data_IF_265392271749
#
_entry.id   IF_265392271749
#
_cell.length_a   1.000
_cell.length_b   1.000
_cell.length_c   1.000
_cell.angle_alpha   90.00
_cell.angle_beta   90.00
_cell.angle_gamma   90.00
#
_symmetry.space_group_name_H-M   'P 1'
#
loop_
_entity.id
_entity.type
_entity.pdbx_description
1 polymer ?
#
# COMPACT_ATOMS: atom_id res chain seq x y z
N UNK A 1 9.39 -10.02 17.66
CA UNK A 1 9.15 -9.34 15.91
C UNK A 1 7.97 -8.84 15.95
N UNK A 2 7.71 -7.26 15.77
CA UNK A 2 6.66 -6.84 14.97
C UNK A 2 5.95 -7.32 13.76
N UNK A 3 4.50 -8.30 13.86
CA UNK A 3 3.89 -8.36 12.55
C UNK A 3 3.51 -7.44 11.62
N UNK A 4 4.23 -7.42 10.62
CA UNK A 4 3.87 -6.43 9.28
C UNK A 4 2.30 -6.37 8.90
N UNK A 5 1.45 -5.13 9.31
CA UNK A 5 0.39 -5.14 8.71
C UNK A 5 0.34 -4.52 7.76
N UNK A 6 -0.86 -5.22 6.44
CA UNK A 6 -0.82 -4.84 4.84
C UNK A 6 -1.90 -3.93 5.06
N UNK A 7 -1.62 -2.45 4.91
CA UNK A 7 -2.57 -1.14 4.43
C UNK A 7 -3.71 -1.70 4.09
N UNK A 8 -3.38 -2.21 2.44
CA UNK A 8 -4.71 -2.75 1.47
C UNK A 8 -3.89 -3.96 0.89
N UNK A 9 -4.59 -5.18 0.98
CA UNK A 9 -4.53 -6.04 0.34
C UNK A 9 -4.18 -6.12 -1.05
N UNK A 10 -3.98 -6.86 -2.09
CA UNK A 10 -3.75 -6.53 -3.28
C UNK A 10 -3.06 -7.89 -4.57
N UNK A 11 -3.31 -8.84 -5.20
CA UNK A 11 -2.90 -9.10 -5.98
C UNK A 11 -2.22 -8.34 -7.09
N UNK A 12 -0.69 -9.13 -6.85
CA UNK A 12 0.62 -8.06 -7.42
C UNK A 12 0.78 -8.52 -8.33
N UNK A 13 -0.26 -9.22 -9.35
CA UNK A 13 0.12 -10.19 -10.41
C UNK A 13 -1.44 -9.15 -11.39
N UNK A 14 -2.16 -8.75 -10.76
CA UNK A 14 -3.45 -8.27 -11.13
C UNK A 14 -2.82 -6.53 -12.00
N UNK A 15 -2.55 -6.80 -12.84
CA UNK A 15 -2.16 -4.99 -13.66
C UNK A 15 -2.93 -5.21 -14.52
N UNK A 16 -3.35 -3.61 -14.78
CA UNK A 16 -4.37 -3.28 -15.61
C UNK A 16 -3.86 -2.51 -16.73
N UNK A 17 -3.80 -2.03 -17.95
CA UNK A 17 -3.22 -1.33 -19.21
C UNK A 17 -2.43 -0.18 -18.56
N UNK A 18 -2.31 0.37 -17.39
CA UNK A 18 -1.61 1.73 -17.36
C UNK A 18 -0.04 1.12 -16.77
N UNK A 19 0.42 -0.25 -16.77
CA UNK A 19 0.89 -1.13 -16.21
C UNK A 19 0.94 -1.53 -14.46
N UNK A 20 0.19 -0.41 -13.79
CA UNK A 20 0.25 -0.90 -12.22
C UNK A 20 -0.68 -2.01 -11.84
N UNK A 21 -0.38 -2.17 -10.35
CA UNK A 21 -1.02 -3.08 -10.08
C UNK A 21 -2.09 -2.54 -9.46
N UNK A 22 -3.42 -3.26 -9.37
CA UNK A 22 -4.74 -2.19 -8.90
C UNK A 22 -5.59 -2.90 -7.68
N UNK A 23 -6.12 -2.36 -6.84
CA UNK A 23 -7.33 -3.03 -5.84
C UNK A 23 -8.33 -2.11 -5.91
N UNK A 24 -9.38 -2.28 -5.18
CA UNK A 24 -10.45 -1.36 -4.23
C UNK A 24 -9.78 -1.09 -3.15
N UNK A 25 -10.22 0.31 -2.88
CA UNK A 25 -9.84 1.14 -1.41
C UNK A 25 -10.81 0.51 -0.38
N UNK A 26 -11.55 -0.49 -0.89
CA UNK A 26 -12.82 -0.86 0.75
C UNK A 26 -12.04 -1.79 1.08
N UNK A 27 -11.16 -2.60 0.10
CA UNK A 27 -9.79 -3.50 0.77
C UNK A 27 -8.66 -2.84 1.71
N UNK A 28 -8.42 -1.60 2.06
CA UNK A 28 -7.93 -0.96 2.71
C UNK A 28 -8.16 -1.09 4.02
N UNK A 29 -7.24 -1.33 5.22
CA UNK A 29 -8.01 -1.27 6.24
C UNK A 29 -8.35 -0.27 7.22
N UNK A 30 -7.46 0.78 6.71
CA UNK A 30 -7.53 2.06 7.20
C UNK A 30 -7.79 3.01 5.41
N UNK A 31 -8.83 3.36 4.90
CA UNK A 31 -8.98 4.23 3.84
C UNK A 31 -8.71 5.42 3.60
N UNK A 32 -8.30 6.52 5.14
CA UNK A 32 -8.06 7.15 5.06
C UNK A 32 -6.66 7.65 4.90
N UNK A 33 -5.88 6.43 5.51
CA UNK A 33 -4.08 6.24 4.60
C UNK A 33 -3.96 6.19 3.28
N UNK A 34 -5.00 5.93 2.53
CA UNK A 34 -4.18 4.98 0.93
C UNK A 34 -4.77 6.94 0.45
N UNK A 35 -3.41 7.39 -0.08
CA UNK A 35 -3.81 8.81 -0.78
C UNK A 35 -2.90 9.07 -1.37
N UNK A 36 -2.86 9.67 -2.68
CA UNK A 36 -2.33 9.77 -3.61
C UNK A 36 -0.81 9.76 -2.96
N UNK A 37 0.18 9.53 -3.43
CA UNK A 37 1.75 9.90 -2.94
C UNK A 37 2.30 8.84 -1.69
N UNK A 38 0.98 8.36 -1.10
CA UNK A 38 1.40 8.11 0.64
C UNK A 38 2.20 6.53 0.00
N UNK A 39 2.85 6.07 0.97
CA UNK A 39 3.59 4.75 0.86
C UNK A 39 2.57 3.56 1.64
N UNK A 40 2.84 2.35 1.26
CA UNK A 40 1.35 1.97 2.06
C UNK A 40 2.44 0.38 1.88
N UNK A 41 1.65 -0.67 2.63
CA UNK A 41 2.71 -1.85 2.17
C UNK A 41 0.90 -2.60 1.94
N UNK A 42 1.46 -3.12 0.79
CA UNK A 42 0.16 -4.20 -0.11
C UNK A 42 1.09 -5.48 -0.46
N UNK A 43 0.33 -6.09 -0.97
CA UNK A 43 0.48 -7.93 -1.59
C UNK A 43 -0.51 -8.60 -0.19
N UNK A 44 -0.14 -9.71 0.36
CA UNK A 44 -0.48 -10.34 1.30
C UNK A 44 0.35 -10.64 2.17
N UNK A 45 -0.33 -11.17 3.48
CA UNK A 45 0.30 -11.46 4.65
C UNK A 45 1.45 -12.50 4.82
N UNK A 46 1.31 -12.99 3.86
CA UNK A 46 2.74 -14.04 3.48
C UNK A 46 3.89 -13.37 2.91
N UNK A 47 3.33 -12.36 1.65
CA UNK A 47 4.41 -12.11 0.99
C UNK A 47 3.94 -10.76 1.04
N UNK A 48 4.03 -9.55 1.90
CA UNK A 48 4.09 -8.17 1.94
C UNK A 48 4.98 -7.14 1.17
N UNK A 49 4.87 -6.67 0.37
CA UNK A 49 5.48 -5.54 -0.67
C UNK A 49 4.79 -4.42 -0.22
N UNK A 50 6.60 -2.87 -0.02
CA UNK A 50 5.73 -1.69 -0.66
C UNK A 50 5.18 -1.46 -1.79
N UNK A 51 4.03 -0.51 -1.62
CA UNK A 51 3.77 0.33 -2.53
C UNK A 51 3.71 1.73 -2.65
N UNK A 52 3.96 2.68 -3.83
CA UNK A 52 3.35 4.21 -3.42
C UNK A 52 1.92 4.17 -4.22
N UNK A 53 0.97 4.66 -3.74
CA UNK A 53 -0.24 5.02 -4.33
C UNK A 53 -0.23 5.79 -5.58
N UNK A 54 -0.37 5.44 -6.44
CA UNK A 54 -0.29 6.55 -7.72
C UNK A 54 -1.44 7.37 -7.67
N UNK A 55 -2.53 6.51 -8.19
CA UNK A 55 -4.02 7.35 -8.72
C UNK A 55 -5.40 6.72 -7.65
N UNK A 56 -5.81 7.33 -7.07
CA UNK A 56 -7.41 6.74 -6.82
C UNK A 56 -8.65 7.75 -7.49
N UNK A 57 -9.39 6.11 -8.27
CA UNK A 57 -10.22 6.92 -9.53
C UNK A 57 -11.76 6.03 -8.97
N UNK A 58 -12.51 7.16 -9.23
CA UNK A 58 -14.06 6.62 -9.01
C UNK A 58 -14.28 5.45 -10.23
N UNK A 59 -14.78 4.27 -9.78
CA UNK A 59 -15.49 3.23 -10.34
C UNK A 59 -16.42 2.80 -10.68
N UNK A 60 -17.50 2.51 -11.44
CA UNK A 60 -19.11 1.74 -10.75
C UNK A 60 -18.90 0.63 -9.87
N UNK A 61 -17.89 -0.08 -9.59
CA UNK A 61 -17.47 -0.86 -8.45
C UNK A 61 -16.89 -0.72 -7.01
N UNK A 62 -16.90 0.76 -7.33
CA UNK A 62 -15.88 1.38 -6.12
C UNK A 62 -14.85 2.37 -6.26
N UNK A 63 -13.76 2.74 -5.50
CA UNK A 63 -12.85 3.25 -5.65
C UNK A 63 -11.31 2.61 -6.28
N UNK A 64 -11.17 3.05 -7.47
CA UNK A 64 -9.88 2.01 -7.71
C UNK A 64 -8.88 2.66 -7.75
N UNK A 65 -7.43 2.05 -6.69
CA UNK A 65 -6.34 2.32 -6.18
C UNK A 65 -5.40 1.71 -7.10
N UNK A 66 -4.60 2.65 -7.73
CA UNK A 66 -3.64 2.09 -8.70
C UNK A 66 -1.89 2.35 -7.51
N UNK A 67 -1.69 1.26 -7.58
CA UNK A 67 0.02 0.98 -6.75
C UNK A 67 1.10 0.66 -7.54
N UNK A 68 2.28 2.26 -7.40
CA UNK A 68 3.04 1.43 -8.19
C UNK A 68 4.18 -0.03 -7.13
N UNK A 69 4.74 -0.64 -7.28
CA UNK A 69 5.28 -1.87 -6.11
C UNK A 69 6.78 -0.90 -6.07
N UNK A 70 7.27 -0.71 -5.10
CA UNK A 70 8.32 0.01 -4.53
C UNK A 70 9.59 -1.27 -4.55
N UNK A 71 10.61 -1.49 -4.40
CA UNK A 71 12.02 -1.99 -3.88
C UNK A 71 12.00 -1.79 -2.36
N UNK A 72 12.33 -2.74 -1.75
CA UNK A 72 12.79 -1.92 -0.43
C UNK A 72 11.90 -3.39 0.73
N UNK A 73 11.96 -3.52 1.76
CA UNK A 73 11.73 -4.67 2.90
C UNK A 73 10.92 -3.39 3.57
N UNK A 74 9.33 -4.02 3.48
CA UNK A 74 8.07 -3.66 4.63
C UNK A 74 8.73 -3.39 5.83
N UNK A 75 9.46 -4.43 6.47
CA UNK A 75 9.85 -4.72 8.06
C UNK A 75 11.06 -3.79 7.91
N UNK A 76 11.80 -3.24 7.48
CA UNK A 76 12.64 -1.84 7.32
C UNK A 76 11.50 -0.57 7.19
N UNK A 77 10.87 -0.59 6.45
CA UNK A 77 10.32 0.52 6.32
C UNK A 77 9.34 0.88 8.11
N UNK A 78 8.87 0.01 8.17
CA UNK A 78 8.14 -0.18 9.32
C UNK A 78 8.86 0.48 10.36
N UNK A 79 10.31 0.57 10.65
CA UNK A 79 11.11 0.50 11.30
C UNK A 79 11.50 1.44 11.78
N UNK A 80 11.77 2.34 10.02
CA UNK A 80 12.15 3.43 9.83
C UNK A 80 11.33 4.82 9.75
N UNK A 81 9.54 4.10 9.87
CA UNK A 81 8.64 5.18 10.46
C UNK A 81 8.47 5.18 12.20
N UNK A 82 8.83 4.26 12.42
CA UNK A 82 8.57 4.19 14.10
C UNK A 82 10.15 4.66 14.67
N UNK A 83 11.53 5.35 14.00
CA UNK A 83 12.26 6.35 14.65
C UNK A 83 11.85 7.44 14.24
N UNK A 84 11.60 7.97 12.74
CA UNK A 84 11.12 9.06 12.34
C UNK A 84 9.75 9.50 13.80
N UNK A 85 9.09 8.98 14.18
CA UNK A 85 8.05 9.60 14.95
C UNK A 85 8.89 9.69 16.22
N UNK A 86 9.79 8.84 16.71
CA UNK A 86 10.19 8.91 18.25
C UNK A 86 11.17 10.09 17.96
N UNK A 87 11.76 10.55 16.73
CA UNK A 87 12.90 11.54 16.88
C UNK A 87 11.73 13.00 16.86
N UNK A 88 10.32 12.65 15.72
CA UNK A 88 9.90 13.71 15.95
C UNK A 88 8.82 14.36 17.10
N UNK A 89 8.50 13.00 17.96
CA UNK A 89 8.16 13.61 19.22
C UNK A 89 8.13 14.95 20.30
#
# INVERSE_FOLDING_TARGET
MADIEVDIPCDVQQVDGTGFVWTFLDEARDPARVTAGAIVVTGGDVDPVLAKVVSLTDRPGGVKVHLDLLPGDPAEYAEALAGAHLLSA
#
